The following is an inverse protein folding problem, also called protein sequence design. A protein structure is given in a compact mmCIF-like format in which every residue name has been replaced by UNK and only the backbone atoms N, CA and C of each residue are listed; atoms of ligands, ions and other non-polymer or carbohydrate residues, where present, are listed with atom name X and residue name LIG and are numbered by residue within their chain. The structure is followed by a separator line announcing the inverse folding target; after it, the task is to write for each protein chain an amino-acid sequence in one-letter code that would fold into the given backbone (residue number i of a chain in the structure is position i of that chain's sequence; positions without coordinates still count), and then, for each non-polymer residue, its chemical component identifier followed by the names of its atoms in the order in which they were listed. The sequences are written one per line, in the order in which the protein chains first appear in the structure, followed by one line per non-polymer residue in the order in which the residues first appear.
data_IF_967462007774
#
_entry.id   IF_967462007774
#
_cell.length_a   1.000
_cell.length_b   1.000
_cell.length_c   1.000
_cell.angle_alpha   90.00
_cell.angle_beta   90.00
_cell.angle_gamma   90.00
#
_symmetry.space_group_name_H-M   'P 1'
#
loop_
_entity.id
_entity.type
_entity.pdbx_description
1 polymer ?
#
# COMPACT_ATOMS: atom_id res chain seq x y z
N UNK A 1 -51.86 34.88 -5.82
CA UNK A 1 -50.91 34.95 -6.70
C UNK A 1 -50.19 36.06 -7.35
N UNK A 2 -49.04 35.88 -7.42
CA UNK A 2 -47.89 35.22 -8.25
C UNK A 2 -46.23 35.00 -7.89
N UNK A 3 -45.60 33.77 -7.55
CA UNK A 3 -44.85 33.49 -8.66
C UNK A 3 -43.45 34.11 -8.52
N UNK A 4 -43.02 34.47 -7.53
CA UNK A 4 -41.86 35.38 -7.48
C UNK A 4 -40.76 34.85 -6.06
N UNK A 5 -41.45 34.61 -5.31
CA UNK A 5 -40.67 33.83 -4.16
C UNK A 5 -40.08 32.53 -4.33
N UNK A 6 -40.48 31.52 -5.14
CA UNK A 6 -40.00 30.10 -4.97
C UNK A 6 -39.04 30.46 -5.85
N UNK A 7 -38.53 30.66 -6.95
CA UNK A 7 -37.75 30.68 -7.53
C UNK A 7 -36.20 31.36 -7.46
N UNK A 8 -35.80 31.60 -5.75
CA UNK A 8 -34.60 32.13 -5.08
C UNK A 8 -33.74 30.83 -4.44
N UNK A 9 -35.18 29.96 -3.66
CA UNK A 9 -34.64 29.25 -3.39
C UNK A 9 -34.01 27.99 -3.86
N UNK A 10 -34.32 27.55 -4.94
CA UNK A 10 -33.13 26.91 -5.94
C UNK A 10 -31.80 26.76 -5.91
N UNK A 11 -31.64 28.18 -6.37
CA UNK A 11 -30.02 28.72 -7.03
C UNK A 11 -29.51 28.87 -5.79
N UNK A 12 -29.62 28.62 -4.59
CA UNK A 12 -28.86 28.60 -3.47
C UNK A 12 -28.66 27.29 -3.09
N UNK A 13 -29.13 26.04 -3.69
CA UNK A 13 -28.89 24.78 -3.89
C UNK A 13 -28.09 24.05 -4.60
N UNK A 14 -27.74 25.01 -5.60
CA UNK A 14 -26.84 23.98 -6.16
C UNK A 14 -25.37 24.50 -5.92
N UNK A 15 -25.32 25.89 -5.22
CA UNK A 15 -23.82 26.54 -5.38
C UNK A 15 -23.25 25.48 -4.21
N UNK A 16 -23.85 25.01 -2.89
CA UNK A 16 -23.59 24.13 -2.14
C UNK A 16 -22.41 22.59 -2.24
N UNK A 17 -22.83 22.12 -3.60
CA UNK A 17 -22.27 21.06 -4.00
C UNK A 17 -20.41 20.93 -4.45
N UNK A 18 -19.93 22.31 -4.35
CA UNK A 18 -18.58 22.33 -4.86
C UNK A 18 -17.50 22.91 -3.90
N UNK A 19 -17.88 22.18 -2.38
CA UNK A 19 -17.11 22.31 -0.71
C UNK A 19 -16.50 21.03 -1.07
N UNK A 20 -14.74 21.17 -1.82
CA UNK A 20 -13.68 20.40 -1.90
C UNK A 20 -13.51 19.27 -0.90
N UNK A 21 -13.80 18.02 -1.13
CA UNK A 21 -13.39 17.32 0.00
C UNK A 21 -12.07 17.55 0.14
N UNK A 22 -11.33 17.96 1.37
CA UNK A 22 -9.84 18.45 2.10
C UNK A 22 -9.35 16.85 2.22
N UNK A 23 -8.09 16.42 1.62
CA UNK A 23 -8.00 15.06 1.88
C UNK A 23 -7.50 15.43 3.51
N UNK A 24 -8.32 14.72 4.38
CA UNK A 24 -8.02 14.58 5.68
C UNK A 24 -7.09 13.27 5.60
N UNK A 25 -5.77 13.89 5.66
CA UNK A 25 -4.96 12.85 6.22
C UNK A 25 -5.31 13.24 7.99
N UNK A 26 -5.73 11.93 8.19
CA UNK A 26 -5.50 12.11 9.45
C UNK A 26 -4.32 11.36 10.47
N UNK A 27 -3.96 12.21 11.20
CA UNK A 27 -2.74 11.87 12.08
C UNK A 27 -2.74 10.38 12.05
N UNK A 28 -1.53 9.88 12.12
CA UNK A 28 -1.01 8.29 12.19
C UNK A 28 -1.24 8.71 13.76
N UNK A 29 -2.41 7.94 14.21
CA UNK A 29 -2.31 7.27 15.77
C UNK A 29 -1.70 7.06 16.28
N UNK A 30 -0.56 7.64 16.97
CA UNK A 30 0.85 6.59 17.57
C UNK A 30 0.33 5.26 18.35
N UNK A 31 -0.67 4.11 17.79
CA UNK A 31 -1.14 2.78 18.21
C UNK A 31 0.54 2.63 19.28
N UNK A 32 0.47 2.61 20.35
CA UNK A 32 1.24 1.32 20.69
C UNK A 32 2.18 0.48 19.83
N UNK A 33 3.04 0.12 20.28
CA UNK A 33 3.64 -1.10 19.14
C UNK A 33 3.22 -2.42 18.74
N UNK A 34 2.12 -2.12 17.43
CA UNK A 34 1.42 -3.36 17.54
C UNK A 34 2.21 -4.65 17.28
N UNK A 35 3.77 -5.00 17.82
CA UNK A 35 4.08 -5.94 17.42
C UNK A 35 4.19 -6.66 15.94
N UNK A 36 3.67 -5.66 15.19
CA UNK A 36 2.95 -6.34 13.62
C UNK A 36 4.58 -6.98 12.61
N UNK A 37 6.09 -6.60 13.30
CA UNK A 37 7.07 -7.04 12.72
C UNK A 37 7.80 -7.44 13.91
N UNK A 38 8.46 -8.92 14.02
CA UNK A 38 9.15 -9.49 15.03
C UNK A 38 10.29 -9.66 13.87
N UNK A 39 11.48 -9.32 14.33
CA UNK A 39 13.34 -9.56 14.51
C UNK A 39 13.59 -10.10 14.85
N UNK A 40 14.38 -11.35 14.41
CA UNK A 40 15.18 -12.29 15.10
C UNK A 40 16.75 -11.82 14.85
N UNK A 41 17.79 -11.88 15.18
CA UNK A 41 19.48 -11.87 14.64
C UNK A 41 19.92 -12.92 14.96
N UNK A 42 20.63 -13.67 14.14
CA UNK A 42 21.47 -14.97 14.63
C UNK A 42 22.74 -14.64 13.61
N UNK A 43 23.55 -14.42 14.54
CA UNK A 43 25.39 -14.20 13.60
C UNK A 43 25.61 -16.09 13.58
N UNK A 44 26.50 -15.99 13.14
CA UNK A 44 26.86 -17.01 12.58
C UNK A 44 28.32 -17.68 13.54
N UNK A 45 28.38 -17.42 14.40
CA UNK A 45 29.14 -17.43 15.76
C UNK A 45 29.01 -16.01 16.30
N UNK A 46 29.11 -17.22 18.12
CA UNK A 46 28.89 -16.17 19.39
C UNK A 46 29.72 -15.11 19.74
N UNK A 47 30.52 -15.94 19.68
CA UNK A 47 31.75 -15.16 19.48
C UNK A 47 33.11 -14.90 18.29
N UNK A 48 33.40 -13.89 18.12
CA UNK A 48 34.98 -13.57 17.79
C UNK A 48 36.25 -13.92 18.14
N UNK A 49 37.57 -14.11 17.36
CA UNK A 49 38.52 -14.08 18.24
C UNK A 49 39.13 -12.25 18.51
N UNK A 50 39.70 -12.50 19.29
CA UNK A 50 40.44 -10.76 19.79
C UNK A 50 41.30 -10.61 18.69
N UNK A 51 40.91 -9.11 18.01
CA UNK A 51 42.61 -9.07 16.92
C UNK A 51 42.99 -9.78 15.89
N UNK A 52 41.86 -10.81 15.69
CA UNK A 52 42.20 -11.03 14.65
C UNK A 52 41.13 -10.72 13.46
N UNK A 53 41.40 -10.43 12.21
CA UNK A 53 40.20 -10.00 11.13
C UNK A 53 39.70 -11.41 10.87
N UNK A 54 38.26 -11.48 10.18
CA UNK A 54 37.60 -12.15 9.91
C UNK A 54 36.13 -11.56 9.51
N UNK A 55 35.42 -12.44 8.65
CA UNK A 55 34.28 -12.54 8.30
C UNK A 55 32.80 -13.35 9.06
N UNK A 56 32.05 -12.52 9.65
CA UNK A 56 30.92 -12.79 10.19
C UNK A 56 29.13 -12.86 9.45
N UNK A 57 28.97 -13.14 9.15
CA UNK A 57 27.46 -13.23 8.60
C UNK A 57 26.54 -13.47 9.85
N UNK A 58 25.36 -12.43 9.90
CA UNK A 58 24.61 -12.16 10.44
C UNK A 58 23.32 -12.59 9.49
N UNK A 59 22.42 -13.32 9.74
CA UNK A 59 21.04 -13.58 9.51
C UNK A 59 19.74 -12.56 9.89
N UNK A 60 19.00 -12.24 9.64
CA UNK A 60 18.13 -11.48 9.99
C UNK A 60 16.64 -11.45 9.80
N UNK A 61 15.82 -12.93 10.29
CA UNK A 61 14.45 -12.96 9.96
C UNK A 61 13.59 -11.88 10.04
N UNK A 62 12.81 -11.27 8.77
CA UNK A 62 11.88 -10.31 9.78
C UNK A 62 10.49 -11.25 9.50
N UNK A 63 9.79 -11.62 10.72
CA UNK A 63 8.34 -11.93 10.21
C UNK A 63 7.21 -11.28 10.58
N UNK A 64 6.02 -11.17 10.16
CA UNK A 64 4.97 -10.29 10.59
C UNK A 64 3.75 -11.06 10.69
N UNK A 65 3.41 -10.57 11.66
CA UNK A 65 1.99 -10.66 12.55
C UNK A 65 1.01 -11.00 11.63
N UNK A 66 0.24 -12.14 11.66
CA UNK A 66 -1.64 -12.06 10.54
C UNK A 66 -2.20 -11.06 11.30
N UNK A 67 -2.60 -9.53 10.45
CA UNK A 67 -3.58 -8.92 10.29
C UNK A 67 -4.85 -9.40 10.01
N UNK A 68 -5.74 -8.75 10.97
CA UNK A 68 -7.10 -9.16 11.21
C UNK A 68 -7.42 -9.34 9.29
N UNK A 69 -8.86 -9.78 8.91
CA UNK A 69 -9.22 -9.55 7.53
C UNK A 69 -10.34 -7.82 7.82
N UNK A 70 -9.06 -7.46 6.44
CA UNK A 70 -9.41 -6.01 6.71
C UNK A 70 -9.13 -5.64 4.69
N UNK A 71 -9.74 -4.37 4.79
CA UNK A 71 -9.35 -3.59 3.30
C UNK A 71 -7.84 -3.29 3.25
N UNK A 72 -7.64 -3.72 2.45
CA UNK A 72 -5.72 -3.49 2.13
C UNK A 72 -5.99 -1.85 2.20
N UNK A 73 -4.58 -1.29 2.67
CA UNK A 73 -4.75 0.08 2.30
C UNK A 73 -4.23 0.35 0.91
N UNK A 74 -4.46 1.46 0.38
CA UNK A 74 -4.07 1.60 -1.24
C UNK A 74 -2.24 1.51 -1.40
N UNK A 75 -2.17 0.71 -2.13
CA UNK A 75 -1.00 0.51 -2.64
C UNK A 75 -0.37 0.98 -3.94
N UNK A 76 0.42 2.02 -3.98
CA UNK A 76 0.71 2.18 -5.35
C UNK A 76 1.63 1.44 -5.94
N UNK A 77 1.01 0.43 -7.19
CA UNK A 77 1.62 -1.09 -7.74
C UNK A 77 1.44 -0.63 -9.29
N UNK A 78 2.89 -1.04 -9.97
CA UNK A 78 2.78 -0.84 -11.40
C UNK A 78 3.47 -2.06 -11.44
N UNK A 79 2.46 -2.19 -12.67
CA UNK A 79 2.65 -3.97 -13.37
C UNK A 79 3.67 -3.57 -14.99
N UNK A 80 4.35 -4.47 -15.00
CA UNK A 80 5.07 -4.40 -16.56
C UNK A 80 5.30 -5.59 -16.97
N UNK A 81 4.92 -5.61 -17.99
CA UNK A 81 4.44 -6.83 -18.89
C UNK A 81 5.66 -7.17 -19.99
N UNK A 82 6.41 -8.35 -20.30
CA UNK A 82 7.36 -8.35 -21.24
C UNK A 82 7.07 -8.40 -22.55
N UNK A 83 7.40 -7.90 -23.48
CA UNK A 83 6.38 -7.78 -24.70
C UNK A 83 7.78 -7.97 -25.99
N UNK A 84 8.90 -8.96 -25.44
CA UNK A 84 9.59 -9.84 -26.35
C UNK A 84 8.90 -10.51 -27.24
N UNK A 85 10.12 -10.55 -28.46
CA UNK A 85 9.21 -11.70 -29.29
C UNK A 85 8.80 -13.11 -28.72
N UNK A 86 9.29 -13.77 -27.70
CA UNK A 86 9.12 -14.88 -27.48
C UNK A 86 8.17 -14.88 -26.73
N UNK A 87 7.53 -13.74 -26.20
CA UNK A 87 5.82 -13.97 -25.68
C UNK A 87 5.09 -13.58 -26.74
N UNK A 88 5.01 -13.41 -27.76
CA UNK A 88 3.84 -13.46 -28.68
C UNK A 88 2.69 -14.20 -28.88
N UNK A 89 1.57 -14.11 -28.98
CA UNK A 89 0.66 -15.16 -29.04
C UNK A 89 0.30 -15.59 -27.83
N UNK A 90 -0.15 -16.73 -27.49
CA UNK A 90 -0.74 -17.29 -26.32
C UNK A 90 -0.14 -16.68 -25.03
N UNK A 91 0.91 -16.74 -25.11
CA UNK A 91 1.74 -15.93 -23.40
C UNK A 91 1.44 -14.86 -23.38
N UNK A 92 0.95 -14.23 -23.93
CA UNK A 92 0.77 -12.07 -23.72
C UNK A 92 -0.39 -12.39 -23.37
N UNK A 93 -1.35 -13.23 -23.96
CA UNK A 93 -2.96 -12.81 -24.09
C UNK A 93 -2.86 -13.91 -22.84
N UNK A 94 -2.54 -14.70 -22.31
CA UNK A 94 -2.68 -15.15 -20.22
C UNK A 94 -2.12 -14.59 -19.95
N UNK A 95 -1.24 -13.65 -19.76
CA UNK A 95 -0.30 -12.68 -18.47
C UNK A 95 -1.71 -11.51 -18.59
N UNK A 96 -1.84 -11.21 -19.86
CA UNK A 96 -3.44 -10.00 -19.73
C UNK A 96 -4.52 -9.93 -19.06
N UNK A 97 -4.79 -11.80 -18.76
CA UNK A 97 -5.97 -12.46 -18.42
C UNK A 97 -5.23 -12.70 -17.19
N UNK A 98 -4.40 -12.92 -16.38
CA UNK A 98 -4.07 -12.75 -15.35
C UNK A 98 -3.76 -11.84 -14.52
N UNK A 99 -3.32 -10.80 -15.34
CA UNK A 99 -2.64 -9.02 -14.74
C UNK A 99 -3.98 -8.75 -13.89
N UNK A 100 -5.39 -8.66 -13.74
CA UNK A 100 -6.47 -8.16 -13.49
C UNK A 100 -6.79 -8.78 -11.73
N UNK A 101 -5.80 -10.02 -11.61
CA UNK A 101 -6.22 -10.92 -10.43
C UNK A 101 -5.06 -10.66 -9.16
N UNK A 102 -4.38 -9.54 -9.66
CA UNK A 102 -3.08 -8.80 -8.65
C UNK A 102 -3.40 -7.92 -8.05
#
# INVERSE_FOLDING_TARGET
MPRHTFTFIVAAALLAACSGQKPSGAPLAVSGDPRLVELAVEPTAGKVLAKEVGELAVRIRVSAARLPPGERPPLNLALVLDTSGSMEGAAIEEEKRAAPSI
#
